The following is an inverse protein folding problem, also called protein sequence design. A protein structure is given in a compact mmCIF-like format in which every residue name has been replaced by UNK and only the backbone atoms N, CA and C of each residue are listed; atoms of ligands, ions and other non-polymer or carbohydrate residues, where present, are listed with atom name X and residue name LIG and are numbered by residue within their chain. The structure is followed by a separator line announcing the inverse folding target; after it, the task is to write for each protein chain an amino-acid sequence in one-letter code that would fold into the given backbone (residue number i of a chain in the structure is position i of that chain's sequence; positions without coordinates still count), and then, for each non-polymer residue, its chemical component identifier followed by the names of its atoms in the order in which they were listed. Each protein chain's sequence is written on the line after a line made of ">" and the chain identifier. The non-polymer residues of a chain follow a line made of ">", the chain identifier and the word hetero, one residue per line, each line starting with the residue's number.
data_IF_743860815511
#
_entry.id   IF_743860815511
#
_cell.length_a   1.000
_cell.length_b   1.000
_cell.length_c   1.000
_cell.angle_alpha   90.00
_cell.angle_beta   90.00
_cell.angle_gamma   90.00
#
_symmetry.space_group_name_H-M   'P 1'
#
loop_
_entity.id
_entity.type
_entity.pdbx_description
1 polymer ?
#
# COMPACT_ATOMS: atom_id res chain seq x y z
N UNK A 1 22.00 -2.65 -5.21
CA UNK A 1 21.17 -2.82 -4.17
C UNK A 1 20.19 -3.87 -4.23
N UNK A 2 19.47 -4.61 -2.96
CA UNK A 2 19.19 -5.78 -2.84
C UNK A 2 17.75 -5.41 -2.72
N UNK A 3 16.96 -5.93 -3.79
CA UNK A 3 15.45 -5.87 -3.75
C UNK A 3 14.83 -7.09 -2.29
N UNK A 4 13.72 -6.00 -1.87
CA UNK A 4 13.20 -7.05 -0.92
C UNK A 4 13.53 -6.63 0.79
N UNK A 5 13.35 -7.35 1.40
CA UNK A 5 13.25 -6.92 3.06
C UNK A 5 14.95 -5.74 3.77
N UNK A 6 15.66 -6.95 2.54
CA UNK A 6 17.58 -6.26 3.17
C UNK A 6 16.98 -4.88 2.73
N UNK A 7 16.95 -4.72 1.65
CA UNK A 7 16.97 -3.55 0.61
C UNK A 7 16.02 -1.91 1.54
N UNK A 8 14.66 -2.88 2.02
CA UNK A 8 13.57 -2.12 2.91
C UNK A 8 14.40 -1.55 4.14
N UNK A 9 15.11 -2.25 4.45
CA UNK A 9 16.05 -2.33 6.25
C UNK A 9 17.25 -1.40 6.17
N UNK A 10 17.75 -1.48 5.03
CA UNK A 10 19.08 -0.26 4.23
C UNK A 10 18.48 0.81 4.22
N UNK A 11 17.39 1.40 3.42
CA UNK A 11 16.34 2.32 2.96
C UNK A 11 15.89 3.17 4.31
N UNK A 12 15.48 2.40 5.28
CA UNK A 12 14.94 3.07 6.62
C UNK A 12 16.02 3.44 7.68
N UNK A 13 16.98 2.57 7.37
CA UNK A 13 18.21 3.05 7.93
C UNK A 13 18.86 4.11 7.68
N UNK A 14 18.90 4.25 6.01
CA UNK A 14 19.94 5.56 5.75
C UNK A 14 18.89 6.90 5.45
N UNK A 15 17.77 6.55 5.51
CA UNK A 15 16.68 7.81 5.70
C UNK A 15 16.76 8.44 6.77
N UNK A 16 16.52 7.73 7.72
CA UNK A 16 16.90 8.16 9.05
C UNK A 16 18.11 8.59 9.75
N UNK A 17 18.97 8.72 9.41
CA UNK A 17 20.38 9.51 9.32
C UNK A 17 20.88 10.11 7.85
N UNK A 18 20.87 11.14 8.50
CA UNK A 18 21.24 12.46 7.37
C UNK A 18 22.49 12.61 7.08
N UNK A 19 23.75 11.53 7.84
CA UNK A 19 24.88 11.32 7.82
C UNK A 19 25.12 9.66 7.29
N UNK A 20 24.51 8.82 7.18
CA UNK A 20 24.84 7.85 6.46
C UNK A 20 25.06 8.09 4.52
N UNK A 21 25.86 7.62 4.54
CA UNK A 21 26.84 7.13 3.36
C UNK A 21 25.68 7.26 1.76
N UNK A 22 24.53 6.51 1.93
CA UNK A 22 23.85 6.14 1.31
C UNK A 22 22.36 7.13 1.34
N UNK A 23 22.58 8.10 1.84
CA UNK A 23 20.99 8.65 2.39
C UNK A 23 20.40 9.72 1.29
N UNK A 24 21.39 10.41 0.58
CA UNK A 24 21.41 11.53 -0.43
C UNK A 24 21.04 10.83 -1.43
N UNK A 25 21.52 9.45 -1.88
CA UNK A 25 20.92 8.47 -3.49
C UNK A 25 19.56 8.58 -2.85
N UNK A 26 19.44 7.33 -1.56
CA UNK A 26 18.29 7.11 -1.66
C UNK A 26 16.92 8.08 -0.97
N UNK A 27 17.31 8.81 -0.62
CA UNK A 27 16.31 9.80 -1.04
C UNK A 27 15.86 11.02 -2.19
N UNK A 28 17.21 11.24 -3.02
CA UNK A 28 16.82 10.90 -4.16
C UNK A 28 15.78 9.86 -5.09
N UNK A 29 16.36 8.88 -5.13
CA UNK A 29 15.68 7.95 -5.83
C UNK A 29 14.41 7.51 -4.72
N UNK A 30 13.78 8.07 -4.07
CA UNK A 30 12.44 7.91 -3.59
C UNK A 30 11.72 9.10 -3.75
N UNK A 31 12.35 10.32 -4.03
CA UNK A 31 11.78 10.86 -4.55
C UNK A 31 10.55 12.04 -3.93
N UNK A 32 10.29 11.85 -2.38
CA UNK A 32 9.56 12.66 -1.67
C UNK A 32 10.13 12.95 -0.26
N UNK A 33 9.58 13.18 0.92
CA UNK A 33 9.77 12.84 1.74
C UNK A 33 9.02 11.91 2.24
N UNK A 34 9.64 10.64 3.35
CA UNK A 34 9.27 9.53 3.56
C UNK A 34 9.03 9.67 5.01
N UNK A 35 7.48 9.36 6.00
CA UNK A 35 7.90 9.06 7.27
C UNK A 35 6.76 7.65 7.10
N UNK A 36 7.86 6.66 7.61
CA UNK A 36 7.43 5.16 8.25
C UNK A 36 5.78 5.10 9.04
N UNK A 37 5.90 6.14 10.02
CA UNK A 37 4.80 6.19 10.77
C UNK A 37 3.60 7.16 10.35
N UNK A 38 3.60 8.08 8.98
CA UNK A 38 2.38 8.50 8.21
C UNK A 38 1.80 7.04 7.78
N UNK A 39 0.85 7.04 7.88
CA UNK A 39 -0.45 5.84 7.45
C UNK A 39 -2.06 6.29 7.70
N UNK A 40 -2.60 6.80 6.56
CA UNK A 40 -3.45 7.50 5.85
C UNK A 40 -5.09 6.11 6.57
N UNK A 41 -4.72 5.73 7.75
CA UNK A 41 -6.02 5.30 8.35
C UNK A 41 -7.54 4.74 7.29
N UNK A 42 -8.11 6.22 7.59
CA UNK A 42 -9.46 6.51 7.05
C UNK A 42 -9.67 6.36 5.54
N UNK A 43 -8.30 7.05 4.48
CA UNK A 43 -8.62 6.64 3.24
C UNK A 43 -8.35 5.01 3.11
N UNK A 44 -7.44 4.34 3.89
CA UNK A 44 -7.44 2.98 3.74
C UNK A 44 -8.68 2.15 4.28
N UNK A 45 -9.20 2.19 5.13
CA UNK A 45 -10.30 1.92 5.42
C UNK A 45 -11.64 2.33 3.98
N UNK A 46 -11.52 3.36 3.93
CA UNK A 46 -12.48 3.93 2.68
C UNK A 46 -12.30 3.27 1.20
N UNK A 47 -11.10 2.82 1.21
CA UNK A 47 -11.02 2.31 -0.18
C UNK A 47 -11.28 1.04 0.34
N UNK A 48 -10.60 0.09 1.22
CA UNK A 48 -11.34 -1.44 1.21
C UNK A 48 -12.51 -1.56 1.55
N UNK A 49 -13.34 -0.49 2.47
CA UNK A 49 -15.02 -0.74 2.23
C UNK A 49 -15.32 -0.52 0.55
N UNK A 50 -15.46 0.49 0.12
CA UNK A 50 -15.69 0.54 -1.71
C UNK A 50 -15.32 -1.09 -2.36
N UNK A 51 -14.25 -1.79 -1.73
CA UNK A 51 -14.49 -2.93 -2.79
C UNK A 51 -15.07 -3.89 -2.18
N UNK A 52 -15.28 -3.84 -1.04
CA UNK A 52 -15.72 -5.03 0.16
C UNK A 52 -17.75 -4.51 -0.40
N UNK A 53 -18.09 -3.40 -0.59
CA UNK A 53 -19.80 -2.83 -1.45
C UNK A 53 -19.77 -3.30 -2.51
N UNK A 54 -18.21 -3.58 -3.37
CA UNK A 54 -18.58 -4.35 -4.91
C UNK A 54 -18.60 -5.23 -4.92
N UNK A 55 -18.27 -5.83 -4.44
CA UNK A 55 -18.19 -7.17 -4.31
C UNK A 55 -19.75 -7.93 -3.50
N UNK A 56 -20.07 -7.55 -3.17
CA UNK A 56 -21.37 -7.94 -2.15
C UNK A 56 -22.40 -7.54 -3.24
N UNK A 57 -22.80 -6.58 -3.92
CA UNK A 57 -23.24 -6.19 -4.83
C UNK A 57 -22.87 -7.12 -6.13
N UNK A 58 -21.84 -7.41 -6.40
CA UNK A 58 -21.65 -8.37 -7.62
C UNK A 58 -21.83 -9.87 -7.13
N UNK A 59 -21.82 -10.35 -6.21
CA UNK A 59 -22.22 -11.77 -5.41
C UNK A 59 -23.50 -11.89 -5.52
N UNK A 60 -24.36 -10.76 -4.85
CA UNK A 60 -26.15 -10.58 -4.83
C UNK A 60 -26.61 -10.68 -6.37
N UNK A 61 -26.18 -10.07 -7.61
CA UNK A 61 -26.55 -10.10 -8.75
C UNK A 61 -26.23 -11.23 -9.34
N UNK A 62 -25.18 -12.25 -9.34
CA UNK A 62 -24.61 -13.52 -9.69
C UNK A 62 -25.81 -14.64 -9.10
N UNK A 63 -26.01 -14.04 -7.36
CA UNK A 63 -27.18 -15.34 -6.58
C UNK A 63 -28.38 -15.07 -7.76
N UNK A 64 -28.78 -13.89 -7.95
CA UNK A 64 -30.15 -13.65 -8.54
C UNK A 64 -30.45 -14.23 -9.96
N UNK A 65 -29.45 -13.99 -10.34
CA UNK A 65 -29.15 -14.85 -11.81
C UNK A 65 -29.43 -16.27 -11.90
N UNK A 66 -28.55 -16.86 -11.43
CA UNK A 66 -29.18 -18.16 -11.11
C UNK A 66 -30.38 -18.79 -10.60
N UNK A 67 -31.10 -18.20 -9.94
CA UNK A 67 -32.80 -17.83 -9.08
C UNK A 67 -33.44 -18.02 -10.63
N UNK A 68 -33.00 -17.06 -11.40
CA UNK A 68 -33.90 -17.40 -12.96
C UNK A 68 -34.12 -18.28 -13.36
N UNK A 69 -32.88 -19.20 -13.99
CA UNK A 69 -32.77 -20.13 -14.83
C UNK A 69 -33.81 -21.36 -14.27
N UNK A 70 -34.20 -21.47 -13.07
CA UNK A 70 -35.70 -22.54 -12.97
C UNK A 70 -36.99 -22.05 -13.18
#
# INVERSE_FOLDING_TARGET
>A
MSAGIPGFKLFLEAIADPTHEEHDELMRWYGAPFDPALIDEDLIRARIARLARRRAIGKAAFAKSRGQIN
#
